data_IF_357714571340
#
_entry.id   IF_357714571340
#
_cell.length_a   1.000
_cell.length_b   1.000
_cell.length_c   1.000
_cell.angle_alpha   90.00
_cell.angle_beta   90.00
_cell.angle_gamma   90.00
#
_symmetry.space_group_name_H-M   'P 1'
#
loop_
_entity.id
_entity.type
_entity.pdbx_description
1 polymer ?
#
# COMPACT_ATOMS: atom_id res chain seq x y z
N UNK A 1 24.04 -6.92 -8.70
CA UNK A 1 22.74 -6.82 -8.66
C UNK A 1 22.18 -5.90 -9.68
N UNK A 2 20.47 -6.26 -8.99
CA UNK A 2 19.95 -4.87 -10.26
C UNK A 2 18.61 -6.05 -10.70
N UNK A 3 17.74 -5.52 -11.26
CA UNK A 3 16.45 -6.75 -11.86
C UNK A 3 16.97 -7.68 -13.15
N UNK A 4 16.85 -8.90 -12.90
CA UNK A 4 17.01 -9.89 -13.51
C UNK A 4 15.79 -11.67 -13.95
N UNK A 5 15.30 -11.95 -14.78
CA UNK A 5 14.17 -13.01 -14.85
C UNK A 5 14.24 -13.57 -13.09
N UNK A 6 13.10 -14.22 -12.97
CA UNK A 6 13.54 -15.09 -11.63
C UNK A 6 14.54 -15.91 -11.54
N UNK A 7 15.34 -16.13 -11.06
CA UNK A 7 16.18 -17.50 -11.19
C UNK A 7 15.86 -18.93 -10.77
N UNK A 8 14.82 -18.36 -9.67
CA UNK A 8 14.25 -19.57 -8.61
C UNK A 8 12.78 -20.15 -9.35
N UNK A 9 12.08 -19.57 -10.15
CA UNK A 9 11.07 -20.18 -11.14
C UNK A 9 10.15 -20.17 -10.50
N UNK A 10 9.77 -19.14 -9.76
CA UNK A 10 8.41 -18.87 -8.81
C UNK A 10 7.47 -18.10 -9.42
N UNK A 11 7.79 -17.68 -10.51
CA UNK A 11 7.04 -16.63 -11.30
C UNK A 11 6.85 -17.12 -12.99
N UNK A 12 5.96 -17.62 -13.36
CA UNK A 12 5.61 -18.64 -14.61
C UNK A 12 5.10 -17.54 -16.20
N UNK A 13 5.65 -16.26 -16.09
CA UNK A 13 5.32 -15.52 -17.07
C UNK A 13 6.98 -14.86 -17.59
N UNK A 14 7.63 -15.35 -18.54
CA UNK A 14 9.03 -14.59 -18.86
C UNK A 14 9.16 -12.90 -18.51
N UNK A 15 7.93 -12.40 -18.73
CA UNK A 15 7.95 -11.20 -18.45
C UNK A 15 7.98 -10.69 -16.95
N UNK A 16 8.22 -11.48 -15.92
CA UNK A 16 8.73 -11.04 -15.12
C UNK A 16 9.88 -10.91 -14.44
N UNK A 17 10.31 -10.28 -13.54
CA UNK A 17 11.37 -9.40 -13.22
C UNK A 17 11.91 -9.56 -11.33
N UNK A 18 12.60 -9.63 -10.65
CA UNK A 18 12.82 -9.95 -9.62
C UNK A 18 13.97 -9.14 -9.15
N UNK A 19 13.94 -8.49 -8.08
CA UNK A 19 15.04 -8.09 -7.45
C UNK A 19 16.75 -9.01 -7.34
N UNK A 20 17.61 -8.57 -7.95
CA UNK A 20 18.72 -9.58 -7.49
C UNK A 20 19.96 -9.12 -7.14
N UNK A 21 20.36 -9.87 -5.94
CA UNK A 21 21.48 -9.39 -5.06
C UNK A 21 22.59 -9.33 -6.15
N UNK A 22 24.09 -9.26 -5.34
CA UNK A 22 25.08 -8.90 -6.45
C UNK A 22 25.55 -10.25 -6.90
N UNK A 23 25.02 -11.76 -6.49
CA UNK A 23 25.54 -13.16 -6.85
C UNK A 23 24.16 -13.51 -7.79
N UNK A 24 23.49 -12.55 -7.52
CA UNK A 24 22.36 -12.85 -9.12
C UNK A 24 20.93 -13.33 -8.12
N UNK A 25 20.86 -13.98 -6.80
CA UNK A 25 19.85 -14.97 -6.30
C UNK A 25 18.76 -13.54 -6.01
N UNK A 26 17.50 -14.03 -5.86
CA UNK A 26 16.49 -13.35 -5.54
C UNK A 26 16.50 -12.67 -4.41
N UNK A 27 16.35 -11.60 -4.47
CA UNK A 27 16.28 -10.42 -2.99
C UNK A 27 15.35 -11.13 -2.02
N UNK A 28 14.32 -10.67 -2.96
CA UNK A 28 12.84 -10.83 -2.16
C UNK A 28 11.91 -11.84 -2.48
N UNK A 29 12.38 -13.31 -2.46
CA UNK A 29 11.62 -14.44 -3.36
C UNK A 29 11.07 -14.49 -2.13
N UNK A 30 8.86 -15.08 -2.98
CA UNK A 30 8.34 -15.57 -1.70
C UNK A 30 8.64 -16.25 -0.76
N UNK A 31 8.27 -15.75 0.63
CA UNK A 31 8.47 -16.68 2.01
C UNK A 31 6.80 -16.70 3.19
N UNK A 32 6.95 -17.52 3.54
CA UNK A 32 6.01 -17.64 4.42
C UNK A 32 5.70 -16.88 6.19
N UNK A 33 4.52 -16.33 5.93
CA UNK A 33 5.14 -15.14 7.27
C UNK A 33 4.54 -15.74 8.45
N UNK A 34 5.34 -15.08 9.07
CA UNK A 34 5.88 -15.27 10.61
C UNK A 34 5.46 -15.13 11.91
N UNK A 35 4.08 -14.33 11.46
CA UNK A 35 3.75 -13.42 12.60
C UNK A 35 2.03 -13.41 13.20
N UNK A 36 1.43 -15.03 12.47
CA UNK A 36 0.18 -14.88 12.48
C UNK A 36 -0.40 -16.46 12.77
N UNK A 37 0.71 -17.05 12.95
CA UNK A 37 0.25 -18.72 13.37
C UNK A 37 -0.20 -19.59 12.72
N UNK A 38 -1.05 -20.47 13.02
CA UNK A 38 -2.18 -21.23 11.80
C UNK A 38 -2.61 -20.40 11.04
N UNK A 39 -3.02 -19.11 11.23
CA UNK A 39 -3.45 -17.82 10.19
C UNK A 39 -2.61 -17.59 9.06
N UNK A 40 -1.12 -18.07 9.15
CA UNK A 40 -0.22 -16.99 8.45
C UNK A 40 -0.21 -17.52 7.03
N UNK A 41 0.38 -16.21 5.95
CA UNK A 41 0.29 -16.47 4.78
C UNK A 41 1.28 -17.29 4.44
N UNK A 42 1.09 -18.45 3.79
CA UNK A 42 1.65 -19.71 3.32
C UNK A 42 3.14 -19.07 2.13
N UNK A 43 4.01 -19.43 1.66
CA UNK A 43 4.87 -19.42 0.58
C UNK A 43 4.00 -19.03 -0.57
N UNK A 44 3.37 -20.20 -0.77
CA UNK A 44 2.53 -20.64 -1.75
C UNK A 44 1.38 -19.97 -1.90
N UNK A 45 1.08 -19.44 -1.14
CA UNK A 45 -0.28 -18.39 -1.42
C UNK A 45 0.19 -16.99 -1.40
N UNK A 46 1.43 -16.46 -0.99
CA UNK A 46 2.37 -15.54 -1.48
C UNK A 46 3.06 -15.17 -2.37
N UNK A 47 3.61 -16.50 -3.23
CA UNK A 47 3.79 -16.83 -4.68
C UNK A 47 2.30 -16.46 -5.52
N UNK A 48 1.48 -17.44 -5.41
CA UNK A 48 0.40 -16.94 -6.23
C UNK A 48 -0.67 -15.38 -6.40
N UNK A 49 -0.53 -15.11 -5.12
CA UNK A 49 -1.01 -13.64 -4.86
C UNK A 49 0.16 -12.65 -6.03
N UNK A 50 0.91 -12.79 -5.79
CA UNK A 50 2.20 -12.24 -6.63
C UNK A 50 1.95 -12.31 -8.03
N UNK A 51 2.08 -13.90 -8.74
CA UNK A 51 1.26 -14.22 -9.85
C UNK A 51 0.04 -14.11 -10.52
N UNK A 52 -0.69 -14.11 -9.38
CA UNK A 52 -2.01 -13.32 -9.91
C UNK A 52 -2.28 -11.45 -10.23
N UNK A 53 -1.63 -11.19 -9.48
CA UNK A 53 -1.33 -9.90 -9.39
C UNK A 53 -0.53 -9.29 -10.74
N UNK A 54 0.40 -9.93 -10.78
CA UNK A 54 1.08 -9.53 -12.03
C UNK A 54 0.55 -10.13 -13.42
N UNK A 55 -0.34 -11.46 -13.53
CA UNK A 55 -1.29 -11.66 -14.37
C UNK A 55 -2.34 -10.78 -14.97
N UNK A 56 -3.31 -9.83 -13.85
CA UNK A 56 -3.49 -8.61 -14.08
C UNK A 56 -2.80 -7.67 -15.04
N UNK A 57 -1.37 -7.43 -14.21
CA UNK A 57 -1.04 -6.17 -15.09
C UNK A 57 -0.82 -6.75 -16.62
N UNK A 58 0.08 -7.58 -16.49
CA UNK A 58 0.55 -8.10 -17.98
C UNK A 58 -0.94 -8.02 -19.07
N UNK A 59 -2.02 -8.58 -18.14
CA UNK A 59 -3.50 -8.35 -19.20
C UNK A 59 -4.62 -6.89 -19.64
N UNK A 60 -3.83 -6.30 -18.65
CA UNK A 60 -4.27 -4.80 -18.30
C UNK A 60 -3.52 -3.80 -19.46
N UNK A 61 -4.18 -2.86 -19.91
CA UNK A 61 -3.87 -1.57 -20.71
C UNK A 61 -3.47 -0.10 -19.51
N UNK A 62 -2.35 -0.42 -20.10
CA UNK A 62 -1.45 1.04 -19.37
C UNK A 62 -2.25 2.67 -19.26
N UNK A 63 -2.43 2.94 -18.65
CA UNK A 63 -2.37 4.48 -18.91
C UNK A 63 -2.00 5.87 -19.46
N UNK A 64 -0.41 5.34 -19.08
CA UNK A 64 0.97 6.64 -18.85
C UNK A 64 1.78 5.98 -19.87
N UNK A 65 1.45 5.25 -20.52
CA UNK A 65 2.34 4.90 -21.82
C UNK A 65 2.02 4.76 -22.66
N UNK A 66 3.03 4.72 -23.95
CA UNK A 66 2.73 4.15 -25.69
C UNK A 66 3.35 3.44 -26.14
N UNK A 67 2.53 2.51 -27.24
CA UNK A 67 1.13 2.97 -27.61
C UNK A 67 0.00 2.51 -27.12
N UNK A 68 -1.05 2.41 -27.06
CA UNK A 68 -2.19 2.70 -26.07
C UNK A 68 -2.10 1.06 -25.50
N UNK A 69 -2.02 -0.30 -26.51
CA UNK A 69 -2.12 -1.03 -26.59
C UNK A 69 -0.75 -1.80 -25.58
N UNK A 70 -0.01 -0.88 -24.97
CA UNK A 70 1.45 -1.56 -23.95
C UNK A 70 0.46 -1.76 -22.03
N UNK A 71 0.65 -3.34 -22.43
CA UNK A 71 0.86 -3.44 -20.93
C UNK A 71 0.87 -2.86 -19.29
N UNK A 72 0.52 -3.00 -18.45
CA UNK A 72 0.40 -2.16 -17.34
C UNK A 72 1.87 -2.69 -16.49
N UNK A 73 2.68 -1.50 -16.78
CA UNK A 73 4.21 -2.19 -15.76
C UNK A 73 4.24 -1.34 -14.70
N UNK A 74 4.28 -2.23 -13.31
CA UNK A 74 4.40 -2.12 -12.09
C UNK A 74 5.64 -3.15 -11.30
N UNK A 75 5.51 -2.59 -10.04
CA UNK A 75 6.23 -3.59 -8.92
C UNK A 75 5.09 -3.54 -7.94
N UNK A 76 4.97 -5.25 -7.23
CA UNK A 76 4.14 -5.60 -6.42
C UNK A 76 5.01 -6.25 -5.26
N UNK A 77 4.01 -5.78 -4.06
CA UNK A 77 4.86 -6.18 -3.04
C UNK A 77 3.85 -6.61 -2.47
N UNK A 78 4.28 -7.54 -1.47
CA UNK A 78 3.15 -8.29 -0.36
C UNK A 78 3.50 -8.44 1.18
N UNK A 79 3.35 -7.97 2.49
CA UNK A 79 3.95 -8.18 3.93
C UNK A 79 2.90 -8.66 4.46
N UNK A 80 3.25 -9.44 5.54
CA UNK A 80 2.64 -9.98 6.49
C UNK A 80 1.89 -9.15 7.25
N UNK A 81 1.41 -9.14 8.58
CA UNK A 81 0.51 -8.05 9.30
C UNK A 81 1.60 -7.57 9.75
N UNK A 82 3.05 -8.16 10.78
CA UNK A 82 3.80 -7.29 11.22
C UNK A 82 4.98 -6.54 10.21
N UNK A 83 4.28 -6.43 9.04
CA UNK A 83 5.03 -4.96 7.45
C UNK A 83 6.29 -6.08 7.03
N UNK A 84 6.78 -7.21 7.57
CA UNK A 84 7.95 -7.79 6.96
C UNK A 84 7.69 -8.43 5.08
N UNK A 85 8.99 -7.91 4.45
CA UNK A 85 8.04 -8.48 3.42
C UNK A 85 8.06 -10.06 2.83
N UNK A 86 6.99 -10.30 2.24
CA UNK A 86 7.09 -11.93 1.94
C UNK A 86 7.34 -12.10 0.59
N UNK A 87 7.36 -10.97 -0.50
CA UNK A 87 7.67 -11.14 -1.95
C UNK A 87 7.85 -9.74 -2.21
N UNK A 88 8.89 -9.59 -3.36
CA UNK A 88 8.27 -8.44 -4.34
C UNK A 88 8.91 -9.20 -5.65
N UNK A 89 8.19 -8.53 -6.85
CA UNK A 89 8.41 -9.19 -8.22
C UNK A 89 7.77 -7.97 -8.87
N UNK A 90 8.08 -7.67 -10.06
CA UNK A 90 7.83 -6.86 -11.00
C UNK A 90 7.49 -6.86 -12.35
N UNK A 91 6.88 -6.40 -13.49
CA UNK A 91 6.55 -6.10 -14.67
C UNK A 91 8.38 -5.76 -15.24
N UNK A 92 8.80 -6.13 -16.05
CA UNK A 92 10.14 -5.92 -17.18
C UNK A 92 10.54 -4.19 -16.74
N UNK A 93 9.67 -3.65 -17.29
CA UNK A 93 9.32 -2.06 -17.76
C UNK A 93 9.09 -0.98 -16.62
N UNK A 94 8.94 -1.57 -15.21
CA UNK A 94 8.35 -1.59 -14.01
C UNK A 94 8.95 -0.07 -13.62
N UNK A 95 9.00 1.00 -13.36
CA UNK A 95 9.64 2.10 -12.94
C UNK A 95 10.26 1.72 -11.57
N UNK A 96 11.14 2.01 -11.30
CA UNK A 96 12.30 1.73 -10.47
C UNK A 96 12.19 2.07 -9.42
N UNK A 97 11.18 3.44 -9.35
CA UNK A 97 10.39 3.92 -7.89
C UNK A 97 9.42 2.90 -7.57
N UNK A 98 8.72 2.54 -8.94
CA UNK A 98 7.24 1.62 -8.01
C UNK A 98 7.77 0.43 -6.91
N UNK A 99 9.44 0.53 -6.87
CA UNK A 99 9.90 -0.73 -5.82
C UNK A 99 9.50 -0.29 -4.16
N UNK A 100 9.78 1.17 -4.11
CA UNK A 100 9.65 1.45 -2.76
C UNK A 100 8.44 1.99 -2.30
N UNK A 101 7.70 2.16 -3.39
CA UNK A 101 6.23 2.68 -3.42
C UNK A 101 5.60 1.60 -3.05
N UNK A 102 6.01 0.62 -4.08
CA UNK A 102 4.59 -0.45 -3.99
C UNK A 102 4.75 -0.64 -2.41
N UNK A 103 5.71 -1.48 -1.82
CA UNK A 103 5.84 -1.23 -0.25
C UNK A 103 5.22 -0.32 0.65
N UNK A 104 5.61 0.25 0.20
CA UNK A 104 4.93 1.46 1.66
C UNK A 104 3.56 1.59 1.18
N UNK A 105 2.76 1.26 0.34
CA UNK A 105 1.35 1.01 -0.32
C UNK A 105 0.88 -0.25 0.95
N UNK A 106 1.71 -1.22 0.60
CA UNK A 106 1.33 -2.41 1.40
C UNK A 106 1.09 -2.06 2.58
N UNK A 107 2.46 -1.64 3.22
CA UNK A 107 2.61 -1.26 4.48
C UNK A 107 1.34 -0.52 5.40
N UNK A 108 1.05 0.44 4.01
CA UNK A 108 0.14 1.38 4.89
C UNK A 108 -1.37 0.67 4.48
N UNK A 109 -1.28 -0.44 3.58
CA UNK A 109 -2.96 -0.72 3.68
C UNK A 109 -3.21 -2.07 5.45
N UNK A 110 -1.66 -2.45 5.43
CA UNK A 110 -1.71 -3.23 6.36
C UNK A 110 -1.91 -2.48 7.47
N UNK A 111 -1.23 -1.23 7.93
CA UNK A 111 -0.80 -0.71 9.36
C UNK A 111 -2.41 -0.24 9.47
N UNK A 112 -2.88 0.21 9.25
CA UNK A 112 -4.35 0.79 9.31
C UNK A 112 -5.54 0.03 9.38
N UNK A 113 -5.27 -1.33 8.74
CA UNK A 113 -6.29 -2.14 9.06
C UNK A 113 -5.81 -2.82 10.47
N UNK A 114 -4.91 -2.96 10.94
CA UNK A 114 -4.44 -3.59 12.51
C UNK A 114 -5.23 -2.96 13.77
N UNK A 115 -5.57 -3.57 14.61
CA UNK A 115 -6.36 -3.11 15.67
C UNK A 115 -5.80 -2.29 16.69
N UNK A 116 -3.96 -2.74 16.59
CA UNK A 116 -3.36 -1.65 17.31
C UNK A 116 -2.89 -0.74 17.05
N UNK A 117 -3.25 -0.28 15.51
CA UNK A 117 -2.82 1.01 14.70
C UNK A 117 -3.31 1.93 15.42
N UNK A 118 -4.01 2.40 15.75
CA UNK A 118 -4.78 3.50 16.97
C UNK A 118 -3.90 3.37 18.58
N UNK A 119 -3.18 2.40 18.76
CA UNK A 119 -2.28 2.05 20.50
C UNK A 119 -0.98 2.98 19.53
N UNK A 120 -0.86 2.31 18.98
CA UNK A 120 0.98 2.95 17.96
C UNK A 120 0.75 4.05 17.45
N UNK A 121 -0.06 4.47 17.07
CA UNK A 121 0.19 6.00 16.75
C UNK A 121 0.01 6.70 17.75
N UNK A 122 -0.80 6.41 18.92
CA UNK A 122 -0.70 7.27 19.94
C UNK A 122 0.05 7.31 21.26
N UNK A 123 1.26 6.02 21.06
CA UNK A 123 1.70 6.01 21.97
C UNK A 123 3.38 6.78 21.40
N UNK A 124 3.28 7.22 20.03
CA UNK A 124 4.36 7.54 19.74
C UNK A 124 4.70 8.80 20.65
N UNK A 125 5.94 9.24 20.53
CA UNK A 125 6.27 10.65 21.49
C UNK A 125 6.33 11.64 20.25
N UNK A 126 6.02 13.08 20.85
CA UNK A 126 5.65 13.83 19.59
C UNK A 126 7.01 14.08 18.55
N UNK A 127 7.27 14.50 17.58
CA UNK A 127 8.18 14.95 17.34
C UNK A 127 8.91 15.82 17.16
N UNK A 128 10.12 16.65 16.62
CA UNK A 128 11.03 17.75 16.85
C UNK A 128 10.26 19.06 17.00
N UNK A 129 9.04 18.72 16.14
CA UNK A 129 8.09 20.13 15.52
C UNK A 129 7.27 20.10 17.28
N UNK A 130 7.27 19.42 17.65
CA UNK A 130 6.04 19.20 19.05
C UNK A 130 4.72 18.42 18.48
N UNK A 131 4.53 17.88 17.18
CA UNK A 131 3.76 17.67 16.69
C UNK A 131 3.08 15.85 17.37
N UNK A 132 2.35 16.21 18.03
CA UNK A 132 1.75 15.02 19.00
C UNK A 132 1.00 14.34 18.15
N UNK A 133 0.83 12.61 18.25
CA UNK A 133 0.55 11.77 17.32
C UNK A 133 -0.69 11.42 17.43
N UNK A 134 -1.12 11.60 18.81
CA UNK A 134 -2.29 11.54 19.18
C UNK A 134 -3.56 12.39 18.87
N UNK A 135 -2.87 13.31 18.05
CA UNK A 135 -3.94 14.60 17.74
C UNK A 135 -4.09 13.94 16.63
N UNK A 136 -3.44 13.22 15.19
CA UNK A 136 -4.42 12.93 14.56
C UNK A 136 -5.10 11.53 14.52
N UNK A 137 -5.05 10.78 15.63
CA UNK A 137 -6.43 10.16 15.92
C UNK A 137 -7.38 10.70 16.55
N UNK A 138 -7.14 12.15 17.00
CA UNK A 138 -8.31 12.47 17.58
C UNK A 138 -9.33 12.99 16.21
N UNK A 139 -8.25 13.47 15.56
CA UNK A 139 -9.61 13.95 14.56
C UNK A 139 -9.55 13.78 13.30
N UNK A 140 -9.05 12.22 13.45
CA UNK A 140 -9.88 10.91 12.95
C UNK A 140 -11.05 10.87 13.68
N UNK A 141 -11.39 10.34 14.85
CA UNK A 141 -11.97 10.16 15.01
C UNK A 141 -13.99 11.52 15.13
N UNK A 142 -12.75 12.10 14.91
CA UNK A 142 -14.21 13.33 14.71
C UNK A 142 -14.28 13.60 13.60
N UNK A 143 -13.84 12.86 12.94
CA UNK A 143 -14.04 13.23 10.85
C UNK A 143 -14.73 12.16 10.77
N UNK A 144 -14.70 10.88 11.47
CA UNK A 144 -14.99 9.42 10.81
C UNK A 144 -16.19 9.57 11.72
N UNK A 145 -16.70 10.53 12.53
CA UNK A 145 -17.50 10.17 13.70
C UNK A 145 -17.48 8.62 14.25
N UNK A 146 -16.67 8.05 15.18
CA UNK A 146 -16.75 7.09 15.27
C UNK A 146 -14.88 6.54 15.84
N UNK A 147 -14.48 5.67 16.64
CA UNK A 147 -13.45 5.29 17.10
C UNK A 147 -12.50 5.07 15.54
N UNK A 148 -11.55 5.79 15.12
CA UNK A 148 -10.71 5.03 14.12
C UNK A 148 -9.94 4.42 14.50
N UNK A 149 -9.21 4.03 13.62
CA UNK A 149 -7.82 2.35 13.02
C UNK A 149 -7.93 1.34 14.53
N UNK A 150 -9.07 1.20 14.76
CA UNK A 150 -9.37 0.43 15.88
C UNK A 150 -9.68 -1.08 14.80
N UNK A 151 -9.42 -1.19 14.05
CA UNK A 151 -8.94 -2.96 13.52
C UNK A 151 -10.69 -3.45 13.27
N UNK A 152 -11.58 -2.69 13.31
CA UNK A 152 -12.71 -2.82 12.74
C UNK A 152 -13.33 -2.32 11.40
N UNK A 153 -11.96 -1.63 10.77
CA UNK A 153 -12.47 -1.41 9.10
C UNK A 153 -10.90 -1.72 8.71
N UNK A 154 -11.34 -2.72 7.10
CA UNK A 154 -10.13 -2.52 6.38
C UNK A 154 -9.80 -0.70 5.88
N UNK A 155 -9.08 -1.05 5.70
CA UNK A 155 -8.42 0.60 4.78
C UNK A 155 -7.66 0.07 3.81
N UNK A 156 -7.51 0.63 2.88
CA UNK A 156 -6.71 0.74 1.69
C UNK A 156 -5.70 1.83 1.72
N UNK A 157 -4.88 1.75 0.53
CA UNK A 157 -3.71 2.91 0.86
C UNK A 157 -4.72 4.39 0.13
N UNK A 158 -5.88 4.09 -0.97
CA UNK A 158 -7.08 5.18 -1.84
C UNK A 158 -8.05 5.70 -0.29
N UNK A 159 -8.29 4.38 0.69
CA UNK A 159 -8.97 5.14 1.73
C UNK A 159 -8.23 6.51 2.68
N UNK A 160 -6.55 5.71 3.20
CA UNK A 160 -5.78 6.78 3.62
C UNK A 160 -5.76 8.07 2.83
N UNK A 161 -5.49 8.02 1.64
CA UNK A 161 -5.24 8.98 0.59
C UNK A 161 -6.34 10.01 0.78
N UNK A 162 -7.30 9.45 0.75
CA UNK A 162 -8.85 10.20 1.02
C UNK A 162 -8.83 10.88 2.34
N UNK A 163 -8.16 10.46 3.25
CA UNK A 163 -7.93 10.79 4.95
C UNK A 163 -6.75 12.20 5.21
N UNK A 164 -6.22 11.77 4.04
CA UNK A 164 -4.63 12.59 4.27
C UNK A 164 -4.75 13.63 2.72
N UNK A 165 -5.86 14.34 2.18
CA UNK A 165 -6.43 15.51 1.27
C UNK A 165 -5.97 16.79 2.36
N UNK A 166 -5.57 17.41 1.75
CA UNK A 166 -5.42 19.20 2.18
C UNK A 166 -6.71 19.78 2.06
N UNK A 167 -7.68 18.95 0.80
CA UNK A 167 -8.84 19.81 0.61
C UNK A 167 -9.70 18.55 0.87
N UNK A 168 -10.72 18.23 1.60
CA UNK A 168 -11.53 17.02 1.25
C UNK A 168 -12.98 17.01 1.36
N UNK A 169 -13.86 16.92 0.22
CA UNK A 169 -13.29 15.98 -0.42
C UNK A 169 -12.25 16.49 -1.64
N UNK A 170 -12.20 15.72 -2.32
CA UNK A 170 -11.09 15.62 -3.82
C UNK A 170 -11.80 16.47 -4.81
N UNK A 171 -11.03 17.93 -5.22
CA UNK A 171 -11.02 18.59 -6.15
C UNK A 171 -12.48 19.72 -6.03
N UNK A 172 -12.45 20.06 -4.52
CA UNK A 172 -12.75 21.08 -3.88
C UNK A 172 -12.79 22.08 -3.19
N UNK A 173 -11.66 22.78 -3.45
CA UNK A 173 -11.31 24.16 -3.39
C UNK A 173 -11.28 24.82 -1.72
N UNK A 174 -11.04 25.12 -1.10
CA UNK A 174 -11.09 26.04 -0.04
C UNK A 174 -12.18 24.76 1.20
N UNK A 175 -12.42 24.02 1.16
CA UNK A 175 -13.31 22.91 2.07
C UNK A 175 -11.98 22.26 2.93
N UNK A 176 -12.20 22.22 4.32
CA UNK A 176 -11.02 21.63 5.56
C UNK A 176 -10.32 20.38 4.92
N UNK A 177 -9.40 20.44 5.44
CA UNK A 177 -8.57 18.91 5.17
C UNK A 177 -8.88 18.03 5.89
N UNK A 178 -8.39 16.60 5.15
CA UNK A 178 -8.81 15.69 5.57
C UNK A 178 -7.75 14.96 7.32
N UNK A 179 -8.48 14.36 7.82
CA UNK A 179 -7.78 14.38 9.45
C UNK A 179 -6.17 14.12 9.46
N UNK A 180 -5.86 13.18 8.60
CA UNK A 180 -4.44 12.92 8.55
C UNK A 180 -3.49 13.99 7.52
N UNK A 181 -3.96 15.23 7.34
CA UNK A 181 -3.22 16.04 6.92
C UNK A 181 -3.09 17.37 7.45
N UNK A 182 -2.52 18.02 7.46
CA UNK A 182 -2.29 19.57 7.59
C UNK A 182 -3.00 20.63 6.89
N UNK A 183 -3.69 21.85 7.70
CA UNK A 183 -4.45 22.45 6.87
C UNK A 183 -4.01 23.12 5.53
N UNK A 184 -4.25 23.66 4.72
CA UNK A 184 -3.91 23.86 3.43
C UNK A 184 -2.88 24.95 3.14
N UNK A 185 -3.49 26.22 3.75
CA UNK A 185 -2.34 27.40 4.43
C UNK A 185 -0.94 26.51 4.78
N UNK A 186 -0.61 25.32 5.34
CA UNK A 186 0.75 24.61 5.58
C UNK A 186 0.92 23.88 5.23
N UNK A 187 0.51 23.02 4.32
CA UNK A 187 0.04 22.31 3.08
C UNK A 187 1.21 22.60 2.29
N UNK A 188 2.51 21.17 2.08
CA UNK A 188 2.71 20.96 0.72
C UNK A 188 3.26 20.12 0.52
N UNK A 189 3.90 19.48 -1.03
CA UNK A 189 4.30 18.38 -1.18
C UNK A 189 5.66 17.59 0.12
N UNK A 190 6.15 18.42 0.57
CA UNK A 190 7.21 18.23 1.97
C UNK A 190 6.47 18.60 2.88
N UNK A 191 4.75 19.06 3.50
CA UNK A 191 4.40 19.18 4.81
C UNK A 191 2.96 18.72 4.29
N UNK A 192 3.00 17.05 4.60
CA UNK A 192 1.46 16.70 3.86
C UNK A 192 0.57 16.13 4.88
N UNK A 193 1.30 16.27 6.22
CA UNK A 193 0.88 16.00 7.39
C UNK A 193 1.15 14.66 8.34
N UNK A 194 0.35 13.49 8.65
CA UNK A 194 1.03 12.34 9.19
C UNK A 194 2.63 11.25 8.46
N UNK A 195 1.74 11.74 6.92
CA UNK A 195 3.00 10.84 6.29
C UNK A 195 4.36 11.21 6.86
N UNK A 196 4.74 13.01 6.29
CA UNK A 196 5.90 13.40 6.70
C UNK A 196 6.26 13.67 8.49
N UNK A 197 5.32 14.34 9.27
CA UNK A 197 5.53 13.79 10.49
C UNK A 197 6.49 13.09 11.24
N UNK A 198 5.57 11.97 10.55
CA UNK A 198 6.23 10.44 11.12
C UNK A 198 7.67 10.24 10.66
N UNK A 199 8.33 10.66 9.81
CA UNK A 199 9.62 10.79 9.32
C UNK A 199 10.50 11.97 9.60
N UNK A 200 10.08 13.14 10.05
CA UNK A 200 10.12 14.53 10.19
C UNK A 200 12.02 13.97 10.91
N UNK A 201 12.06 13.09 12.02
CA UNK A 201 13.15 13.41 12.89
C UNK A 201 14.12 12.57 12.38
N UNK A 202 13.70 11.48 11.63
CA UNK A 202 14.71 10.55 10.37
C UNK A 202 15.73 12.09 9.28
N UNK A 203 14.59 12.72 8.73
CA UNK A 203 15.16 13.30 8.06
C UNK A 203 16.15 14.90 8.52
N UNK A 204 15.67 15.21 10.25
CA UNK A 204 16.67 16.00 10.71
C UNK A 204 17.92 15.27 10.77
N UNK A 205 17.77 14.24 11.01
CA UNK A 205 18.71 13.11 11.65
C UNK A 205 20.11 13.11 10.67
N UNK A 206 19.49 12.84 9.40
CA UNK A 206 20.16 12.80 8.40
C UNK A 206 20.72 13.80 7.62
N UNK A 207 20.54 15.10 7.82
CA UNK A 207 20.27 16.08 7.64
C UNK A 207 21.47 17.11 8.74
N UNK A 208 21.67 16.28 9.60
CA UNK A 208 22.77 17.05 10.41
C UNK A 208 24.01 16.07 10.51
N UNK A 209 23.82 14.63 9.97
CA UNK A 209 24.76 13.79 9.27
C UNK A 209 25.59 14.64 8.21
N UNK A 210 25.02 14.55 6.90
CA UNK A 210 25.02 15.68 5.93
C UNK A 210 25.94 16.89 6.27
N UNK A 211 25.46 17.57 6.89
CA UNK A 211 26.15 19.11 7.43
C UNK A 211 27.37 19.27 8.11
N UNK A 212 27.32 17.79 9.24
CA UNK A 212 28.32 17.73 10.27
C UNK A 212 28.93 16.94 10.34
N UNK A 213 28.76 15.37 9.71
CA UNK A 213 29.54 14.14 9.87
C UNK A 213 29.13 13.71 11.38
N UNK A 214 27.84 13.85 11.97
CA UNK A 214 27.44 13.48 12.92
C UNK A 214 26.91 11.90 12.50
N UNK A 215 26.11 11.40 13.72
CA UNK A 215 25.67 9.86 13.20
C UNK A 215 24.86 9.57 12.29
N UNK A 216 24.76 9.12 11.22
CA UNK A 216 23.34 8.65 10.39
C UNK A 216 22.47 7.85 11.13
N UNK A 217 20.89 8.14 10.40
CA UNK A 217 20.13 7.29 10.51
C UNK A 217 20.19 6.56 10.61
N UNK A 218 19.52 5.09 10.92
CA UNK A 218 19.58 3.52 10.55
C UNK A 218 18.61 3.49 9.55
N UNK A 219 19.04 2.58 8.67
CA UNK A 219 17.88 1.87 7.78
C UNK A 219 16.57 1.91 7.67
N UNK A 220 15.78 3.08 7.18
CA UNK A 220 14.75 2.93 7.68
C UNK A 220 13.59 4.87 7.26
N UNK A 221 12.39 4.88 7.05
CA UNK A 221 12.04 6.07 6.78
C UNK A 221 11.44 6.91 7.88
N UNK A 222 11.04 5.50 8.62
CA UNK A 222 9.52 5.52 10.19
C UNK A 222 9.67 4.30 11.47
N UNK A 223 11.29 3.61 11.31
CA UNK A 223 11.26 2.78 12.12
C UNK A 223 10.67 1.82 12.36
N UNK A 224 11.20 0.43 12.25
CA UNK A 224 10.71 -0.94 12.55
C UNK A 224 10.21 -1.50 11.07
N UNK A 225 9.39 -2.26 10.98
CA UNK A 225 8.83 -3.60 9.72
C UNK A 225 7.55 -2.75 9.12
N UNK A 226 6.97 -2.62 10.29
CA UNK A 226 5.19 -2.00 10.17
C UNK A 226 5.36 -0.65 9.23
N UNK A 227 6.16 -0.04 9.00
CA UNK A 227 6.19 1.31 8.27
C UNK A 227 7.59 1.86 8.06
N UNK A 228 8.02 0.96 7.85
CA UNK A 228 10.15 0.92 7.48
C UNK A 228 10.12 1.45 6.51
N UNK A 229 9.70 1.36 5.02
CA UNK A 229 9.63 2.29 4.13
C UNK A 229 8.55 4.14 4.44
N UNK A 230 8.03 4.12 5.14
CA UNK A 230 6.99 5.08 5.44
C UNK A 230 5.91 5.19 4.96
N UNK A 231 4.96 5.90 4.84
CA UNK A 231 3.64 5.80 4.72
C UNK A 231 2.75 6.31 3.02
N UNK A 232 2.11 5.79 2.84
CA UNK A 232 1.90 6.18 1.01
C UNK A 232 0.17 6.50 1.06
N UNK A 233 0.17 7.90 0.67
CA UNK A 233 -0.98 8.14 1.07
C UNK A 233 -2.04 8.25 -0.47
N UNK A 234 -1.94 7.61 -1.22
CA UNK A 234 -2.66 7.28 -2.51
C UNK A 234 -2.35 5.89 -2.71
N UNK A 235 -3.70 5.77 -3.42
CA UNK A 235 -4.17 4.40 -4.07
C UNK A 235 -2.62 3.17 -4.49
N UNK A 236 -3.34 1.84 -4.74
CA UNK A 236 -2.42 1.01 -5.05
C UNK A 236 -2.26 -0.33 -3.75
N UNK A 237 -2.88 -0.06 -2.54
CA UNK A 237 -2.64 -1.04 -1.80
C UNK A 237 -4.10 -1.51 -1.04
N UNK A 238 -4.12 -3.30 -0.87
CA UNK A 238 -5.53 -3.81 -0.40
C UNK A 238 -5.13 -4.24 1.12
N UNK A 239 -5.83 -4.51 2.34
CA UNK A 239 -5.22 -5.82 3.25
C UNK A 239 -5.70 -6.62 2.79
N UNK A 240 -5.02 -7.88 3.51
CA UNK A 240 -5.67 -9.24 2.81
C UNK A 240 -5.83 -9.51 3.93
N UNK A 241 -7.09 -10.93 3.63
CA UNK A 241 -7.82 -11.36 4.96
C UNK A 241 -7.80 -12.84 4.64
N UNK A 242 -7.87 -13.66 5.43
CA UNK A 242 -8.08 -14.97 6.00
C UNK A 242 -9.28 -15.75 6.16
N UNK A 243 -10.02 -16.00 5.80
CA UNK A 243 -11.54 -15.90 6.45
C UNK A 243 -11.86 -14.82 8.18
N UNK A 244 -12.07 -13.67 6.93
CA UNK A 244 -12.50 -12.48 8.09
C UNK A 244 -11.09 -12.05 8.87
N UNK A 245 -10.00 -12.79 8.93
CA UNK A 245 -8.93 -12.61 10.00
C UNK A 245 -7.78 -12.03 9.14
N UNK A 246 -7.49 -10.80 9.20
CA UNK A 246 -6.68 -9.94 8.83
C UNK A 246 -5.08 -10.44 8.88
N UNK A 247 -4.58 -10.83 7.62
CA UNK A 247 -3.34 -11.55 7.16
C UNK A 247 -2.04 -11.12 6.66
N UNK A 248 -1.86 -9.68 6.54
CA UNK A 248 -1.11 -9.19 5.23
C UNK A 248 -1.68 -7.90 4.94
N UNK A 249 -0.90 -7.43 3.52
CA UNK A 249 -1.62 -6.77 2.55
C UNK A 249 -0.08 -7.15 1.75
N UNK A 250 -0.90 -6.35 0.00
CA UNK A 250 -0.12 -6.71 -0.81
C UNK A 250 0.10 -4.58 -1.21
N UNK A 251 0.78 -4.44 -1.79
CA UNK A 251 0.82 -3.54 -2.74
C UNK A 251 1.45 -2.99 -4.22
N UNK A 252 1.32 -2.51 -4.67
CA UNK A 252 1.28 -2.32 -6.47
C UNK A 252 1.31 -0.85 -6.74
N UNK A 253 2.59 -0.10 -7.41
CA UNK A 253 3.44 1.05 -7.88
C UNK A 253 3.59 0.53 -9.17
N UNK A 254 3.09 1.24 -9.90
CA UNK A 254 4.06 1.57 -11.55
C UNK A 254 3.72 2.42 -13.05
N UNK A 255 1.84 2.45 -13.03
CA UNK A 255 0.95 2.74 -13.65
C UNK A 255 0.58 4.16 -12.85
N UNK A 256 -0.93 4.20 -13.72
CA UNK A 256 -1.90 5.17 -12.81
C UNK A 256 -2.52 4.63 -11.82
N UNK A 257 -2.78 5.17 -11.22
CA UNK A 257 -3.35 5.06 -9.44
C UNK A 257 -4.81 4.05 -9.72
N UNK A 258 -5.36 3.98 -10.81
CA UNK A 258 -6.28 3.06 -10.66
C UNK A 258 -6.14 1.80 -11.21
N UNK A 259 -5.14 1.73 -12.40
CA UNK A 259 -3.97 0.49 -12.26
C UNK A 259 -3.63 -0.04 -11.55
N UNK A 260 -3.12 0.56 -10.49
CA UNK A 260 -2.38 0.05 -9.53
C UNK A 260 -3.62 -0.63 -8.56
N UNK A 261 -4.19 0.08 -8.35
CA UNK A 261 -5.80 -0.56 -7.05
C UNK A 261 -6.21 -1.65 -7.72
N UNK A 262 -6.67 -1.57 -9.10
CA UNK A 262 -7.18 -2.79 -10.13
C UNK A 262 -6.15 -3.80 -9.88
N UNK A 263 -4.85 -3.47 -9.77
CA UNK A 263 -3.85 -5.12 -9.79
C UNK A 263 -3.71 -5.17 -8.47
N UNK A 264 -3.63 -4.56 -7.45
CA UNK A 264 -3.38 -5.01 -6.08
C UNK A 264 -4.86 -6.10 -5.63
N UNK A 265 -6.19 -5.49 -6.30
CA UNK A 265 -7.43 -5.59 -5.70
C UNK A 265 -7.83 -7.49 -6.32
N UNK A 266 -7.70 -6.91 -7.86
CA UNK A 266 -7.89 -8.19 -8.36
C UNK A 266 -6.66 -9.24 -8.06
N UNK A 267 -5.20 -8.70 -7.76
CA UNK A 267 -4.73 -9.91 -8.11
C UNK A 267 -4.64 -10.71 -6.61
N UNK A 268 -5.89 -10.43 -5.07
CA UNK A 268 -5.90 -10.83 -3.86
C UNK A 268 -6.66 -11.73 -4.20
N UNK A 269 -7.96 -10.90 -4.98
CA UNK A 269 -9.32 -11.71 -5.77
C UNK A 269 -8.97 -13.06 -6.31
N UNK A 270 -8.07 -13.00 -7.42
CA UNK A 270 -8.38 -14.36 -8.45
C UNK A 270 -7.13 -15.24 -7.40
N UNK A 271 -6.07 -14.66 -7.13
CA UNK A 271 -5.28 -15.76 -6.10
C UNK A 271 -6.22 -16.59 -4.77
N UNK A 272 -7.12 -16.05 -4.12
CA UNK A 272 -7.79 -16.42 -3.27
C UNK A 272 -8.98 -17.06 -4.17
N UNK A 273 -9.50 -17.24 -5.29
CA UNK A 273 -9.91 -17.81 -6.08
C UNK A 273 -9.40 -19.57 -6.45
N UNK A 274 -8.34 -18.57 -6.94
CA UNK A 274 -7.24 -20.32 -7.40
C UNK A 274 -6.80 -21.19 -6.15
N UNK A 275 -6.81 -20.63 -5.31
CA UNK A 275 -6.06 -21.12 -3.74
C UNK A 275 -6.78 -21.90 -3.18
N UNK A 276 -8.35 -21.73 -2.97
CA UNK A 276 -9.09 -21.97 -2.00
C UNK A 276 -8.54 -22.00 -0.74
N UNK A 277 -8.01 -21.12 -0.68
CA UNK A 277 -7.35 -21.64 0.71
C UNK A 277 -8.21 -20.74 1.87
N UNK A 278 -8.92 -19.71 1.55
CA UNK A 278 -9.59 -18.99 2.26
C UNK A 278 -8.97 -17.31 2.36
N UNK A 279 -8.23 -16.93 2.07
CA UNK A 279 -7.32 -16.17 1.77
C UNK A 279 -8.30 -14.82 0.61
N UNK A 280 -8.29 -13.89 0.77
CA UNK A 280 -9.34 -12.79 -0.39
C UNK A 280 -9.07 -11.48 0.16
N UNK A 281 -9.82 -10.41 -0.65
CA UNK A 281 -10.07 -9.39 -0.48
C UNK A 281 -10.81 -9.54 1.38
N UNK A 282 -10.51 -8.07 2.09
CA UNK A 282 -11.94 -7.72 2.91
C UNK A 282 -13.08 -7.88 2.63
N UNK A 283 -14.10 -7.93 3.45
CA UNK A 283 -15.37 -8.52 3.38
C UNK A 283 -16.38 -7.21 3.29
N UNK A 284 -17.07 -6.58 2.22
CA UNK A 284 -17.71 -5.84 2.09
C UNK A 284 -18.17 -4.12 2.82
N UNK A 285 -18.28 -5.20 4.32
CA UNK A 285 -19.21 -4.83 4.85
C UNK A 285 -18.07 -3.82 6.13
N UNK A 286 -16.90 -4.21 6.30
CA UNK A 286 -15.82 -3.66 7.19
C UNK A 286 -14.98 -2.81 5.84
N UNK A 287 -14.97 -2.51 5.21
CA UNK A 287 -14.26 -1.62 4.25
C UNK A 287 -14.47 -0.35 4.46
N UNK A 288 -13.71 0.44 4.15
CA UNK A 288 -13.61 1.85 4.36
C UNK A 288 -14.67 3.24 3.34
N UNK A 289 -15.24 1.95 2.37
CA UNK A 289 -16.09 2.66 1.70
C UNK A 289 -17.49 2.82 2.54
N UNK A 290 -17.51 2.06 3.86
CA UNK A 290 -18.96 2.01 4.71
C UNK A 290 -19.05 3.42 5.23
N UNK A 291 -17.15 4.43 5.47
CA UNK A 291 -17.83 5.59 5.95
C UNK A 291 -17.86 6.68 5.07
N UNK A 292 -18.96 7.58 5.98
CA UNK A 292 -19.26 8.50 5.14
C UNK A 292 -19.35 9.88 6.02
N UNK A 293 -17.40 10.11 5.89
CA UNK A 293 -17.51 11.72 6.59
C UNK A 293 -18.16 12.87 5.34
N UNK A 294 -18.53 13.64 6.39
CA UNK A 294 -19.56 14.91 5.85
C UNK A 294 -20.40 14.25 4.40
N UNK A 295 -21.23 13.95 4.72
CA UNK A 295 -21.54 12.85 3.56
C UNK A 295 -20.84 12.54 2.32
N UNK A 296 -19.67 11.68 1.98
CA UNK A 296 -19.01 11.50 1.16
C UNK A 296 -18.49 10.38 1.60
N UNK A 297 -18.55 9.46 0.65
CA UNK A 297 -18.26 8.14 0.70
C UNK A 297 -16.19 8.07 0.63
N UNK A 298 -15.79 7.81 1.58
CA UNK A 298 -14.23 7.05 1.06
C UNK A 298 -14.18 6.20 0.24
N UNK A 299 -13.24 6.05 -1.08
CA UNK A 299 -13.15 4.95 -2.12
C UNK A 299 -12.25 4.10 -1.26
N UNK A 300 -12.85 2.51 -1.79
CA UNK A 300 -12.11 1.79 -1.15
C UNK A 300 -10.80 1.42 -2.60
N UNK A 301 -11.32 0.84 -3.77
CA UNK A 301 -10.80 0.43 -5.17
C UNK A 301 -11.36 1.60 -5.77
N UNK A 302 -10.60 2.02 -6.61
CA UNK A 302 -11.06 2.09 -8.66
C UNK A 302 -10.43 1.86 -9.24
N UNK A 303 -11.30 0.67 -10.35
CA UNK A 303 -11.11 0.12 -11.44
C UNK A 303 -10.97 0.88 -12.79
N UNK A 304 -10.24 1.44 -13.61
CA UNK A 304 -9.82 1.63 -14.88
C UNK A 304 -11.19 1.30 -15.62
N UNK A 305 -11.61 1.76 -16.73
CA UNK A 305 -12.79 1.52 -17.60
C UNK A 305 -11.83 1.22 -19.19
N UNK A 306 -12.88 -0.23 -18.96
CA UNK A 306 -12.37 -1.07 -20.33
C UNK A 306 -10.80 -1.20 -19.99
N UNK A 307 -10.46 -2.31 -19.30
CA UNK A 307 -8.96 -1.99 -18.19
C UNK A 307 -8.09 -3.29 -18.92
N UNK A 308 -8.72 -4.32 -19.70
CA UNK A 308 -7.89 -5.24 -20.43
C UNK A 308 -7.63 -5.13 -21.92
N UNK A 309 -6.40 -5.49 -21.99
CA UNK A 309 -5.62 -5.55 -23.30
C UNK A 309 -7.38 -7.09 -24.42
N UNK A 310 -7.83 -6.34 -25.59
CA UNK A 310 -8.32 -7.70 -25.93
C UNK A 310 -9.95 -7.88 -25.72
N UNK A 311 -9.74 -7.28 -24.79
CA UNK A 311 -11.71 -7.31 -23.63
C UNK A 311 -12.29 -6.18 -23.55
N UNK A 312 -13.73 -6.10 -24.38
CA UNK A 312 -14.66 -4.55 -23.79
C UNK A 312 -15.09 -4.98 -22.40
N UNK A 313 -14.40 -5.85 -21.17
CA UNK A 313 -14.88 -6.14 -19.87
C UNK A 313 -15.20 -4.54 -18.85
N UNK A 314 -15.90 -4.50 -18.42
CA UNK A 314 -16.18 -3.11 -17.55
C UNK A 314 -16.33 -3.37 -16.10
N UNK A 315 -16.45 -2.67 -15.41
CA UNK A 315 -16.59 -2.98 -13.60
C UNK A 315 -15.84 -4.01 -13.05
N UNK A 316 -14.72 -4.38 -13.77
CA UNK A 316 -14.29 -5.38 -13.19
C UNK A 316 -13.60 -5.65 -11.75
N UNK A 317 -14.18 -5.04 -11.09
CA UNK A 317 -13.97 -4.80 -9.43
C UNK A 317 -15.35 -5.24 -8.66
N UNK A 318 -16.16 -4.65 -9.52
CA UNK A 318 -17.68 -4.68 -8.74
C UNK A 318 -18.34 -6.21 -8.51
N UNK A 319 -18.65 -6.32 -7.15
CA UNK A 319 -19.17 -7.71 -6.59
C UNK A 319 -17.70 -8.79 -5.95
N UNK A 320 -17.12 -7.74 -6.08
CA UNK A 320 -15.42 -8.56 -5.35
C UNK A 320 -14.76 -7.92 -4.41
#
# INVERSE_FOLDING_TARGET
SGVLPDPDGFYTDPRVRVLATAAGANRFPPTAASDVGANSLTQAEVTEIVNAALGVALGSRAQIRRPLDSHVEVTVSVVDTGGNILAIARTADGPVFGTDVSLQKARTANFFTRADARTIIQGLAANSQGVSFADYVTAADAFLSRTAFDGTIAFSSRGIGNLSRPFFPDGQNGKPNGPLSVPFFEWSPFRTGLQVDAGLDILLQHAGFIASGSGDVAAGCVGGALLGNGLQIFSGGVPIFRNGVHVGAIGVSGDGIDQDDMTAFLGVHRAGLALGSGIGNADPAIRNSRLRPRNVTLRYVQCPYTPFLGSNAQNVCDGK
#
